data_IF_994373836819
#
_entry.id   IF_994373836819
#
_cell.length_a   1.000
_cell.length_b   1.000
_cell.length_c   1.000
_cell.angle_alpha   90.00
_cell.angle_beta   90.00
_cell.angle_gamma   90.00
#
_symmetry.space_group_name_H-M   'P 1'
#
loop_
_entity.id
_entity.type
_entity.pdbx_description
1 polymer ?
#
# COMPACT_ATOMS: atom_id res chain seq x y z
N UNK A 1 -66.69 32.46 -37.68
CA UNK A 1 -67.38 31.73 -36.44
C UNK A 1 -66.94 30.54 -35.90
N UNK A 2 -67.19 30.77 -34.08
CA UNK A 2 -66.65 30.01 -33.84
C UNK A 2 -67.66 28.29 -33.47
N UNK A 3 -67.08 27.37 -33.79
CA UNK A 3 -67.90 26.37 -33.51
C UNK A 3 -67.06 25.50 -31.98
N UNK A 4 -68.64 25.32 -30.93
CA UNK A 4 -68.01 24.48 -29.79
C UNK A 4 -68.76 23.12 -30.08
N UNK A 5 -67.91 21.99 -29.58
CA UNK A 5 -68.56 20.56 -29.55
C UNK A 5 -68.89 20.56 -28.03
N UNK A 6 -69.65 20.23 -27.53
CA UNK A 6 -70.14 19.48 -26.27
C UNK A 6 -70.71 18.19 -26.49
N UNK A 7 -69.74 16.82 -25.77
CA UNK A 7 -70.32 15.99 -26.18
C UNK A 7 -71.02 15.13 -24.49
N UNK A 8 -71.84 14.20 -23.90
CA UNK A 8 -72.41 13.88 -22.77
C UNK A 8 -71.35 12.61 -22.33
N UNK A 9 -70.54 12.17 -23.19
CA UNK A 9 -69.86 11.12 -23.34
C UNK A 9 -68.78 10.81 -24.19
N UNK A 10 -67.56 9.41 -24.25
CA UNK A 10 -66.82 9.70 -24.78
C UNK A 10 -66.92 10.07 -26.48
N UNK A 11 -66.10 11.03 -27.27
CA UNK A 11 -65.54 11.50 -27.87
C UNK A 11 -64.39 10.99 -28.89
N UNK A 12 -64.33 10.47 -30.34
CA UNK A 12 -63.74 9.89 -30.72
C UNK A 12 -63.03 10.50 -32.07
N UNK A 13 -61.82 11.09 -32.17
CA UNK A 13 -61.61 11.36 -33.26
C UNK A 13 -60.59 10.58 -34.26
N UNK A 14 -61.06 10.11 -35.72
CA UNK A 14 -60.43 9.07 -36.31
C UNK A 14 -59.56 9.43 -37.60
N UNK A 15 -58.90 9.64 -38.27
CA UNK A 15 -58.01 9.51 -39.47
C UNK A 15 -58.21 7.98 -39.74
N UNK A 16 -58.46 7.73 -41.28
CA UNK A 16 -58.42 6.71 -41.63
C UNK A 16 -59.15 5.50 -41.47
N UNK A 17 -58.80 4.17 -41.26
CA UNK A 17 -59.47 3.09 -40.70
C UNK A 17 -59.54 3.51 -39.17
N UNK A 18 -58.74 3.82 -38.29
CA UNK A 18 -58.43 4.51 -36.90
C UNK A 18 -56.68 3.35 -36.68
N UNK A 19 -56.78 3.56 -35.20
CA UNK A 19 -55.42 2.64 -34.67
C UNK A 19 -55.53 1.75 -35.31
N UNK A 20 -54.30 1.31 -36.34
CA UNK A 20 -53.79 0.20 -36.17
C UNK A 20 -54.27 -1.03 -37.51
N UNK A 21 -55.16 -0.20 -38.13
CA UNK A 21 -55.73 -0.69 -38.99
C UNK A 21 -55.78 -0.84 -40.54
N UNK A 22 -54.81 -0.30 -40.90
CA UNK A 22 -54.79 0.48 -42.35
C UNK A 22 -53.45 0.59 -42.98
N UNK A 23 -53.29 0.58 -44.17
CA UNK A 23 -52.56 1.07 -44.70
C UNK A 23 -52.50 2.38 -45.06
N UNK A 24 -51.43 3.38 -45.22
CA UNK A 24 -51.14 4.73 -44.87
C UNK A 24 -51.06 5.62 -44.62
N UNK A 25 -50.40 6.60 -44.33
CA UNK A 25 -50.42 7.65 -43.82
C UNK A 25 -51.87 8.01 -42.99
N UNK A 26 -51.93 8.29 -42.08
CA UNK A 26 -53.18 9.08 -41.33
C UNK A 26 -52.54 9.97 -40.54
N UNK A 27 -53.05 11.49 -40.60
CA UNK A 27 -52.68 12.45 -40.12
C UNK A 27 -53.91 13.00 -38.72
N UNK A 28 -53.74 13.64 -37.95
CA UNK A 28 -54.51 14.48 -37.16
C UNK A 28 -53.74 15.87 -36.68
N UNK A 29 -53.89 17.28 -37.58
CA UNK A 29 -53.40 18.36 -37.24
C UNK A 29 -54.21 19.03 -36.41
N UNK A 30 -53.26 19.47 -35.53
CA UNK A 30 -54.04 20.49 -34.49
C UNK A 30 -53.22 21.55 -35.02
N UNK A 31 -53.87 22.86 -36.13
CA UNK A 31 -53.54 24.12 -36.36
C UNK A 31 -53.93 24.69 -35.30
N UNK A 32 -53.09 25.12 -34.54
CA UNK A 32 -53.32 26.49 -33.40
C UNK A 32 -51.92 27.15 -33.21
N UNK A 33 -52.23 27.90 -32.53
CA UNK A 33 -50.93 28.47 -31.57
C UNK A 33 -50.68 28.34 -30.58
N UNK A 34 -51.82 27.72 -29.78
CA UNK A 34 -51.98 27.50 -28.56
C UNK A 34 -52.91 26.02 -28.62
N UNK A 35 -52.38 24.98 -28.09
CA UNK A 35 -53.47 23.70 -27.58
C UNK A 35 -53.08 23.89 -26.12
N UNK A 36 -53.89 23.35 -25.75
CA UNK A 36 -54.09 23.02 -23.88
C UNK A 36 -54.87 21.92 -24.05
N UNK A 37 -54.25 20.82 -23.31
CA UNK A 37 -54.89 19.32 -22.51
C UNK A 37 -54.95 19.70 -20.90
N UNK A 38 -56.00 19.84 -20.72
CA UNK A 38 -56.60 20.14 -19.49
C UNK A 38 -56.57 18.89 -17.81
N UNK A 39 -56.56 17.42 -18.53
CA UNK A 39 -56.25 16.52 -18.04
C UNK A 39 -55.69 15.71 -18.66
N UNK A 40 -55.19 14.23 -17.93
CA UNK A 40 -54.13 13.14 -18.24
C UNK A 40 -54.22 13.02 -20.23
N UNK A 41 -52.79 12.73 -20.61
CA UNK A 41 -52.87 12.62 -21.64
C UNK A 41 -51.62 11.04 -21.62
N UNK A 42 -52.03 10.26 -22.03
CA UNK A 42 -51.60 8.45 -22.53
C UNK A 42 -51.64 9.11 -24.15
N UNK A 43 -50.27 8.58 -24.49
CA UNK A 43 -49.88 8.44 -25.73
C UNK A 43 -49.36 6.74 -25.88
N UNK A 44 -50.32 6.24 -26.71
CA UNK A 44 -49.60 4.77 -27.31
C UNK A 44 -49.16 4.81 -28.42
N UNK A 45 -47.97 4.13 -28.44
CA UNK A 45 -46.85 4.51 -29.62
C UNK A 45 -45.44 4.77 -29.49
N UNK A 46 -44.91 3.78 -30.37
CA UNK A 46 -43.44 3.84 -30.17
C UNK A 46 -42.61 5.02 -30.06
N UNK A 47 -43.06 6.04 -30.60
CA UNK A 47 -42.47 7.66 -30.63
C UNK A 47 -42.47 8.54 -30.02
N UNK A 48 -42.59 9.16 -29.04
CA UNK A 48 -43.21 10.91 -29.13
C UNK A 48 -41.01 11.93 -29.44
N UNK A 49 -41.99 12.82 -30.27
CA UNK A 49 -41.08 14.00 -30.74
C UNK A 49 -41.75 15.32 -30.22
N UNK A 50 -40.71 15.93 -29.28
CA UNK A 50 -41.34 17.06 -29.09
C UNK A 50 -40.00 18.27 -29.64
N UNK A 51 -40.53 19.06 -30.04
CA UNK A 51 -39.43 20.12 -31.41
C UNK A 51 -39.77 21.18 -30.78
N UNK A 52 -39.54 21.63 -29.33
CA UNK A 52 -39.72 22.84 -28.68
C UNK A 52 -38.39 23.36 -28.35
N UNK A 53 -38.21 24.74 -28.06
CA UNK A 53 -36.88 25.26 -27.70
C UNK A 53 -36.43 25.20 -26.08
N UNK A 54 -37.68 24.64 -25.42
CA UNK A 54 -37.65 25.02 -24.39
C UNK A 54 -39.01 23.77 -23.46
N UNK A 55 -38.07 22.57 -22.75
CA UNK A 55 -39.07 21.75 -22.07
C UNK A 55 -39.36 21.35 -20.71
N UNK A 56 -40.26 21.88 -19.68
CA UNK A 56 -40.62 22.10 -18.42
C UNK A 56 -41.61 20.90 -17.83
N UNK A 57 -40.61 20.16 -16.75
CA UNK A 57 -41.45 19.36 -16.48
C UNK A 57 -41.94 19.17 -14.85
N UNK A 58 -42.89 19.82 -14.23
CA UNK A 58 -43.02 19.69 -12.98
C UNK A 58 -43.25 18.14 -12.07
N UNK A 59 -42.94 17.56 -13.17
CA UNK A 59 -43.26 16.08 -12.35
C UNK A 59 -41.89 15.69 -11.21
N UNK A 60 -42.47 15.16 -9.81
CA UNK A 60 -41.04 15.21 -8.35
C UNK A 60 -39.82 13.82 -9.14
N UNK A 61 -40.39 12.90 -10.15
CA UNK A 61 -40.13 11.90 -10.55
C UNK A 61 -40.27 11.70 -11.79
N UNK A 62 -39.11 11.42 -13.04
CA UNK A 62 -39.18 10.39 -14.27
C UNK A 62 -39.20 9.14 -13.80
N UNK A 63 -40.02 8.47 -14.56
CA UNK A 63 -39.82 6.94 -14.36
C UNK A 63 -39.52 6.80 -15.70
N UNK A 64 -38.30 6.02 -16.49
CA UNK A 64 -37.43 5.56 -17.59
C UNK A 64 -38.06 3.89 -17.30
N UNK A 65 -38.65 3.84 -18.54
CA UNK A 65 -38.19 2.23 -19.07
C UNK A 65 -39.22 1.25 -18.06
N UNK A 66 -40.50 1.88 -17.76
CA UNK A 66 -41.59 1.39 -16.42
C UNK A 66 -41.89 0.06 -17.35
N UNK A 67 -42.12 -0.15 -18.72
CA UNK A 67 -42.38 -1.16 -19.30
C UNK A 67 -42.05 -2.41 -19.46
N UNK A 68 -40.44 -2.09 -19.69
CA UNK A 68 -39.27 -3.48 -19.93
C UNK A 68 -39.39 -4.27 -18.64
N UNK A 69 -40.26 -5.24 -19.41
CA UNK A 69 -40.74 -6.81 -18.95
C UNK A 69 -38.96 -7.32 -18.81
N UNK A 70 -38.10 -7.25 -19.66
CA UNK A 70 -37.21 -8.24 -20.10
C UNK A 70 -35.88 -8.19 -18.37
N UNK A 71 -36.43 -9.34 -17.86
CA UNK A 71 -35.53 -9.95 -16.31
C UNK A 71 -34.26 -10.42 -17.01
N UNK A 72 -33.23 -9.47 -17.75
CA UNK A 72 -32.18 -9.83 -18.09
C UNK A 72 -31.29 -8.84 -17.88
N UNK A 73 -30.07 -9.49 -17.31
CA UNK A 73 -28.48 -8.59 -17.35
C UNK A 73 -28.24 -8.01 -19.00
N UNK A 74 -28.99 -7.75 -19.47
CA UNK A 74 -28.69 -7.34 -21.29
C UNK A 74 -29.91 -6.22 -21.12
N UNK A 75 -30.85 -5.62 -20.28
CA UNK A 75 -32.07 -5.27 -20.62
C UNK A 75 -32.03 -3.88 -21.36
N UNK A 76 -33.02 -2.61 -21.32
CA UNK A 76 -32.82 -1.67 -22.16
C UNK A 76 -31.59 -0.57 -21.18
N UNK A 77 -30.77 0.30 -21.50
CA UNK A 77 -29.77 1.38 -20.85
C UNK A 77 -30.70 2.63 -20.86
N UNK A 78 -30.87 3.21 -19.86
CA UNK A 78 -31.85 4.28 -19.36
C UNK A 78 -30.77 5.33 -19.30
N UNK A 79 -31.12 6.41 -19.53
CA UNK A 79 -31.01 7.63 -19.31
C UNK A 79 -31.05 9.12 -20.63
N UNK A 80 -30.04 10.05 -20.47
CA UNK A 80 -30.26 11.36 -21.35
C UNK A 80 -29.04 11.15 -22.02
N UNK A 81 -29.01 11.31 -23.36
CA UNK A 81 -27.77 11.46 -24.17
C UNK A 81 -28.49 12.75 -24.91
N UNK A 82 -27.00 13.67 -25.37
CA UNK A 82 -27.16 14.75 -25.56
C UNK A 82 -26.62 15.07 -27.30
N UNK A 83 -27.49 14.91 -28.01
CA UNK A 83 -26.89 15.35 -29.29
C UNK A 83 -25.91 15.99 -29.28
N UNK A 84 -24.87 16.20 -29.77
CA UNK A 84 -23.47 17.10 -29.81
C UNK A 84 -23.65 17.74 -31.56
N UNK A 85 -24.40 17.18 -32.22
CA UNK A 85 -24.02 17.90 -34.10
C UNK A 85 -23.67 16.58 -34.65
N UNK A 86 -22.43 17.34 -35.59
CA UNK A 86 -21.98 16.32 -36.60
C UNK A 86 -21.21 15.30 -36.38
N UNK A 87 -20.63 15.01 -35.46
CA UNK A 87 -18.92 14.74 -35.28
C UNK A 87 -19.48 13.20 -35.16
N UNK A 88 -21.31 12.58 -34.66
CA UNK A 88 -21.38 11.38 -34.62
C UNK A 88 -21.12 10.87 -33.56
N UNK A 89 -20.28 11.80 -32.31
CA UNK A 89 -19.95 11.17 -31.30
C UNK A 89 -21.14 12.24 -30.51
N UNK A 90 -21.89 11.81 -29.33
CA UNK A 90 -22.75 11.71 -28.50
C UNK A 90 -22.16 11.93 -27.05
N UNK A 91 -22.66 12.50 -26.23
CA UNK A 91 -22.70 12.77 -25.25
C UNK A 91 -23.49 11.60 -24.38
N UNK A 92 -23.63 10.75 -22.87
CA UNK A 92 -24.90 10.54 -22.37
C UNK A 92 -24.30 9.83 -21.30
N UNK A 93 -25.27 10.78 -20.35
CA UNK A 93 -25.13 9.92 -19.16
C UNK A 93 -26.66 9.05 -18.67
N UNK A 94 -26.23 7.52 -18.24
CA UNK A 94 -27.06 6.80 -18.28
C UNK A 94 -26.87 5.64 -17.53
N UNK A 95 -27.18 4.59 -16.83
CA UNK A 95 -27.48 3.73 -15.89
C UNK A 95 -27.90 2.39 -17.08
N UNK A 96 -25.91 1.85 -17.15
CA UNK A 96 -25.96 0.56 -18.02
C UNK A 96 -26.18 -0.75 -17.25
N UNK A 97 -27.52 -1.44 -17.55
CA UNK A 97 -28.01 -2.56 -17.36
C UNK A 97 -27.13 -3.82 -17.48
N UNK A 98 -26.04 -3.79 -18.33
CA UNK A 98 -24.66 -4.59 -17.61
C UNK A 98 -24.39 -4.75 -17.21
N UNK A 99 -23.90 -3.68 -16.34
CA UNK A 99 -22.91 -3.26 -15.23
C UNK A 99 -23.23 -2.77 -13.90
N UNK A 100 -24.57 -2.66 -14.04
CA UNK A 100 -25.82 -2.02 -12.92
C UNK A 100 -25.16 -0.75 -12.28
N UNK A 101 -24.75 -0.07 -13.33
CA UNK A 101 -24.23 1.27 -12.52
C UNK A 101 -24.17 2.65 -14.07
N UNK A 102 -23.82 3.52 -13.01
CA UNK A 102 -24.14 4.89 -14.10
C UNK A 102 -22.73 5.49 -14.85
N UNK A 103 -23.02 5.52 -15.92
CA UNK A 103 -21.73 6.11 -16.67
C UNK A 103 -22.20 7.23 -17.05
N UNK A 104 -20.59 8.01 -17.34
CA UNK A 104 -20.76 9.41 -18.08
C UNK A 104 -19.89 8.97 -18.93
N UNK A 105 -20.11 8.97 -20.39
CA UNK A 105 -19.42 8.63 -21.56
C UNK A 105 -19.77 9.38 -23.20
N UNK A 106 -18.63 9.73 -23.56
CA UNK A 106 -18.79 9.78 -24.93
C UNK A 106 -19.29 8.69 -26.21
N UNK A 107 -20.29 8.67 -26.96
CA UNK A 107 -20.64 7.63 -27.53
C UNK A 107 -21.22 7.27 -29.02
N UNK A 108 -21.37 6.29 -29.62
CA UNK A 108 -21.45 6.54 -30.80
C UNK A 108 -23.22 6.30 -31.18
N UNK A 109 -24.13 5.88 -30.14
CA UNK A 109 -25.15 5.84 -30.31
C UNK A 109 -26.27 7.25 -30.81
N UNK A 110 -27.05 7.17 -31.35
CA UNK A 110 -27.84 8.18 -31.75
C UNK A 110 -27.56 9.01 -32.89
N UNK A 111 -26.76 8.48 -33.73
CA UNK A 111 -26.35 9.25 -34.89
C UNK A 111 -27.47 8.80 -36.08
N UNK A 112 -28.60 10.05 -36.16
CA UNK A 112 -29.59 9.99 -37.23
C UNK A 112 -30.53 9.14 -37.17
N UNK A 113 -30.91 8.38 -36.47
CA UNK A 113 -31.82 7.28 -36.24
C UNK A 113 -32.53 7.00 -35.23
N UNK A 114 -33.86 6.39 -35.10
CA UNK A 114 -34.16 6.35 -34.04
C UNK A 114 -33.12 5.56 -32.81
N UNK A 115 -33.38 5.82 -31.33
CA UNK A 115 -32.14 5.09 -30.69
C UNK A 115 -32.59 3.46 -30.42
N UNK A 116 -31.66 2.56 -30.56
CA UNK A 116 -31.45 1.42 -29.92
C UNK A 116 -31.58 1.52 -28.79
N UNK A 117 -32.03 0.72 -27.92
CA UNK A 117 -32.28 0.20 -26.34
C UNK A 117 -30.64 -0.51 -25.91
N UNK A 118 -29.39 0.02 -26.40
CA UNK A 118 -28.29 -0.15 -25.60
C UNK A 118 -27.29 1.58 -26.16
N UNK A 119 -26.46 1.71 -25.13
CA UNK A 119 -25.88 2.94 -25.45
C UNK A 119 -23.85 2.16 -25.85
N UNK A 120 -23.70 2.57 -26.74
CA UNK A 120 -22.31 2.08 -26.97
C UNK A 120 -21.41 2.73 -26.86
N UNK A 121 -21.01 2.85 -25.82
CA UNK A 121 -19.40 3.70 -25.16
C UNK A 121 -18.23 3.90 -25.94
N UNK A 122 -18.03 5.29 -26.56
CA UNK A 122 -16.11 5.34 -26.92
C UNK A 122 -15.45 5.93 -26.07
N UNK A 123 -15.93 6.32 -25.14
CA UNK A 123 -14.77 6.75 -23.70
C UNK A 123 -15.50 7.45 -22.32
N UNK A 124 -15.04 7.05 -21.42
CA UNK A 124 -15.77 7.74 -20.55
C UNK A 124 -15.24 9.35 -20.50
N UNK A 125 -16.44 10.08 -19.72
CA UNK A 125 -16.10 11.37 -19.37
C UNK A 125 -16.22 12.12 -18.12
N UNK A 126 -15.46 13.17 -18.07
CA UNK A 126 -15.12 13.67 -16.83
C UNK A 126 -16.58 14.25 -16.32
N UNK A 127 -16.68 13.45 -14.79
CA UNK A 127 -17.97 14.22 -14.56
C UNK A 127 -17.21 15.81 -13.12
N UNK A 128 -17.38 17.06 -13.53
CA UNK A 128 -17.08 17.74 -12.54
C UNK A 128 -17.93 17.95 -11.23
N UNK A 129 -17.65 17.52 -9.71
CA UNK A 129 -18.31 17.54 -8.66
C UNK A 129 -18.00 18.83 -7.53
N UNK A 130 -18.74 19.37 -7.03
CA UNK A 130 -18.17 20.17 -5.78
C UNK A 130 -17.45 19.75 -5.31
N UNK A 131 -16.52 20.32 -4.13
CA UNK A 131 -15.77 19.73 -2.90
C UNK A 131 -16.50 18.87 -1.94
N UNK A 132 -16.26 17.55 -1.93
CA UNK A 132 -17.23 16.96 -0.84
C UNK A 132 -17.40 17.82 0.87
N UNK A 133 -18.73 17.45 1.21
CA UNK A 133 -19.14 18.36 2.55
C UNK A 133 -19.18 17.07 3.43
N UNK A 134 -20.04 16.14 2.78
CA UNK A 134 -19.77 14.73 4.04
C UNK A 134 -19.52 13.10 3.27
N UNK A 135 -19.13 12.46 4.07
CA UNK A 135 -18.17 11.54 3.56
C UNK A 135 -19.06 10.56 2.65
N UNK A 136 -20.33 10.45 2.34
CA UNK A 136 -21.02 9.99 1.60
C UNK A 136 -21.03 10.76 0.04
N UNK A 137 -20.13 11.92 0.14
CA UNK A 137 -20.40 12.55 -1.24
C UNK A 137 -19.56 12.39 -2.17
N UNK A 138 -19.06 11.96 -3.42
CA UNK A 138 -18.34 11.93 -4.68
C UNK A 138 -16.91 12.92 -4.03
N UNK A 139 -16.19 12.27 -3.71
CA UNK A 139 -14.83 13.50 -3.50
C UNK A 139 -14.36 13.80 -4.92
N UNK A 140 -13.80 14.71 -4.74
CA UNK A 140 -12.72 15.74 -6.29
C UNK A 140 -11.60 15.25 -6.17
N UNK A 141 -10.73 14.95 -7.32
CA UNK A 141 -9.38 14.50 -7.25
C UNK A 141 -8.47 15.66 -6.19
N UNK A 142 -9.04 16.89 -6.16
CA UNK A 142 -7.95 17.57 -5.32
C UNK A 142 -8.30 17.62 -3.96
N UNK A 143 -9.29 16.82 -3.72
CA UNK A 143 -9.61 16.57 -2.33
C UNK A 143 -8.94 14.86 -1.85
N UNK A 144 -9.41 14.03 -2.78
CA UNK A 144 -7.91 13.02 -2.50
C UNK A 144 -6.74 13.05 -2.56
N UNK A 145 -6.14 13.74 -3.44
CA UNK A 145 -4.74 14.30 -3.96
C UNK A 145 -3.86 15.00 -2.47
N UNK A 146 -4.50 15.48 -2.00
CA UNK A 146 -4.52 16.38 -0.68
C UNK A 146 -4.63 15.50 0.63
N UNK A 147 -5.35 14.31 0.36
CA UNK A 147 -5.56 13.47 1.45
C UNK A 147 -4.85 12.48 1.75
N UNK A 148 -3.86 12.12 0.63
CA UNK A 148 -3.81 10.81 0.32
C UNK A 148 -2.10 10.97 -0.05
N UNK A 149 -1.24 12.80 0.06
CA UNK A 149 0.34 12.81 -0.50
C UNK A 149 0.66 12.42 1.26
N UNK A 150 0.85 11.92 2.09
CA UNK A 150 2.17 11.78 3.53
C UNK A 150 1.80 10.49 3.94
N UNK A 151 2.81 10.12 4.92
CA UNK A 151 3.29 9.00 5.89
C UNK A 151 2.45 10.26 6.59
N UNK A 152 1.13 9.74 7.29
CA UNK A 152 0.61 10.55 9.03
C UNK A 152 1.66 10.71 10.18
N UNK A 153 2.00 9.51 10.26
CA UNK A 153 3.04 9.26 11.51
C UNK A 153 3.41 8.20 11.85
N UNK A 154 5.04 7.63 12.34
CA UNK A 154 4.90 6.23 12.94
C UNK A 154 5.61 6.79 14.34
N UNK A 155 5.77 5.49 15.54
CA UNK A 155 6.25 6.03 16.84
C UNK A 155 7.57 5.12 16.54
N UNK A 156 9.16 6.53 16.87
CA UNK A 156 10.25 5.77 17.10
C UNK A 156 10.52 5.91 18.63
N UNK A 157 11.31 4.58 18.77
CA UNK A 157 11.11 4.35 20.27
C UNK A 157 12.74 3.38 20.87
N UNK A 158 13.62 3.86 21.59
CA UNK A 158 15.12 3.02 21.78
C UNK A 158 14.86 2.52 23.64
N UNK A 159 16.09 2.05 23.68
CA UNK A 159 15.72 1.30 25.06
C UNK A 159 15.88 2.11 26.27
N UNK A 160 16.15 3.41 25.76
CA UNK A 160 15.75 4.51 26.91
C UNK A 160 15.42 5.98 26.00
N UNK A 161 15.15 6.63 27.01
CA UNK A 161 14.50 7.92 26.42
C UNK A 161 12.83 8.19 26.48
N UNK A 162 11.92 9.09 25.44
CA UNK A 162 10.75 9.15 24.88
C UNK A 162 10.46 8.30 23.72
N UNK A 163 9.30 7.81 23.28
CA UNK A 163 8.87 7.92 22.18
C UNK A 163 8.70 8.95 21.51
N UNK A 164 8.95 8.81 20.58
CA UNK A 164 9.00 10.42 19.18
C UNK A 164 7.99 9.85 18.31
N UNK A 165 6.96 10.71 17.87
CA UNK A 165 6.40 10.96 16.83
C UNK A 165 7.31 11.27 15.65
N UNK A 166 7.20 10.25 14.78
CA UNK A 166 7.90 10.96 13.34
C UNK A 166 6.38 11.49 12.39
N UNK A 167 6.25 12.66 12.53
CA UNK A 167 5.23 13.33 11.55
C UNK A 167 5.85 13.48 10.15
N UNK A 168 4.71 13.74 9.12
CA UNK A 168 5.01 13.96 7.89
C UNK A 168 6.39 15.02 7.33
N UNK A 169 6.83 14.32 6.44
CA UNK A 169 8.41 15.44 6.33
C UNK A 169 9.11 15.16 7.32
N UNK A 170 9.21 14.57 8.53
CA UNK A 170 9.82 14.82 9.45
C UNK A 170 11.16 13.92 9.07
N UNK A 171 12.54 14.52 8.97
CA UNK A 171 13.43 12.90 8.52
C UNK A 171 13.97 12.61 10.01
N UNK A 172 13.93 11.16 10.09
CA UNK A 172 14.78 10.40 10.82
C UNK A 172 16.30 10.32 11.36
N UNK A 173 16.60 10.68 12.04
CA UNK A 173 18.58 10.59 11.96
C UNK A 173 18.38 9.65 13.40
N UNK A 174 19.54 8.85 12.56
CA UNK A 174 20.01 7.59 13.88
C UNK A 174 21.06 8.37 13.68
N UNK A 175 21.31 9.11 15.23
CA UNK A 175 22.76 9.74 15.38
C UNK A 175 23.55 8.68 16.03
N UNK A 176 25.24 8.42 15.79
CA UNK A 176 26.17 7.88 16.18
C UNK A 176 26.81 8.92 17.63
N UNK A 177 27.26 7.96 18.42
CA UNK A 177 27.35 8.66 19.55
C UNK A 177 29.50 8.72 19.81
N UNK A 178 30.23 8.72 20.88
CA UNK A 178 31.58 8.30 20.84
C UNK A 178 31.94 6.96 20.45
N UNK A 179 32.07 6.79 19.30
CA UNK A 179 32.95 5.29 18.19
C UNK A 179 32.00 4.89 17.28
N UNK A 180 30.79 5.46 17.82
CA UNK A 180 29.55 4.59 16.81
C UNK A 180 29.41 5.45 15.67
N UNK A 181 29.96 5.09 14.01
CA UNK A 181 29.15 5.81 13.19
C UNK A 181 27.59 5.78 12.55
N UNK A 182 27.12 6.39 12.52
CA UNK A 182 25.78 5.96 11.56
C UNK A 182 25.72 6.61 10.16
N UNK A 183 25.70 5.81 8.96
CA UNK A 183 25.20 6.66 7.63
C UNK A 183 24.54 6.00 6.57
N UNK A 184 23.79 6.74 6.41
CA UNK A 184 22.71 6.86 5.14
C UNK A 184 23.63 6.49 3.71
N UNK A 185 22.67 5.33 3.16
CA UNK A 185 23.03 4.76 1.51
C UNK A 185 22.06 4.29 1.28
N UNK A 186 22.12 4.57 -0.06
CA UNK A 186 20.93 4.14 -1.24
C UNK A 186 21.39 2.98 -1.14
N UNK A 187 20.13 1.69 -1.34
CA UNK A 187 18.89 2.29 -0.99
C UNK A 187 18.54 2.08 0.01
N UNK A 188 17.69 2.90 0.77
CA UNK A 188 16.97 3.19 2.42
C UNK A 188 17.58 2.36 3.43
N UNK A 189 19.35 2.42 3.32
CA UNK A 189 19.92 1.64 4.37
C UNK A 189 20.59 2.72 5.24
N UNK A 190 20.55 1.89 6.70
CA UNK A 190 21.38 3.57 8.14
C UNK A 190 22.40 1.88 8.23
N UNK A 191 23.73 2.01 7.48
CA UNK A 191 24.53 1.67 8.12
C UNK A 191 25.18 1.62 9.65
N UNK A 192 25.52 1.07 11.23
CA UNK A 192 26.11 1.10 12.43
C UNK A 192 27.24 0.89 12.23
N UNK A 193 28.15 1.71 12.31
CA UNK A 193 29.73 1.11 12.76
C UNK A 193 30.20 1.59 13.94
N UNK A 194 31.02 0.11 14.49
CA UNK A 194 31.93 0.85 15.32
C UNK A 194 32.94 1.20 15.20
N UNK A 195 33.63 2.37 15.44
CA UNK A 195 34.39 3.20 14.43
C UNK A 195 35.80 3.22 14.86
N UNK A 196 36.02 2.70 16.68
CA UNK A 196 37.49 2.57 17.72
C UNK A 196 37.16 1.65 18.81
N UNK A 197 37.87 1.76 19.31
CA UNK A 197 38.04 0.87 20.80
C UNK A 197 36.84 0.92 21.41
N UNK A 198 36.78 0.06 22.17
CA UNK A 198 36.08 -0.17 23.18
C UNK A 198 36.36 0.06 24.40
N UNK A 199 35.68 1.62 25.08
CA UNK A 199 36.11 1.79 26.42
C UNK A 199 35.05 1.35 27.56
N UNK A 200 35.38 1.60 28.99
CA UNK A 200 34.55 0.84 30.20
C UNK A 200 33.80 -0.15 29.91
N UNK A 201 34.46 -1.64 29.57
CA UNK A 201 34.37 -2.83 29.62
C UNK A 201 35.16 -3.25 30.79
N UNK A 202 33.76 -4.09 31.71
CA UNK A 202 34.36 -4.32 33.16
C UNK A 202 34.20 -5.70 32.76
N UNK A 203 33.66 -6.64 32.17
CA UNK A 203 34.39 -8.36 31.48
C UNK A 203 34.23 -8.62 29.85
N UNK A 204 35.15 -9.57 29.57
CA UNK A 204 34.55 -9.85 28.01
C UNK A 204 34.60 -11.60 28.20
N UNK A 205 33.27 -11.75 27.89
CA UNK A 205 33.21 -13.68 27.82
C UNK A 205 32.59 -14.01 26.73
N UNK A 206 33.26 -15.33 26.58
CA UNK A 206 32.31 -16.26 25.48
C UNK A 206 30.96 -16.37 25.84
N UNK A 207 29.72 -16.62 25.28
CA UNK A 207 28.63 -16.57 25.64
C UNK A 207 28.22 -18.45 25.72
N UNK A 208 28.99 -19.19 24.90
CA UNK A 208 28.89 -20.39 24.43
C UNK A 208 29.63 -21.33 25.32
N UNK A 209 29.04 -22.44 25.90
CA UNK A 209 30.00 -23.56 26.48
C UNK A 209 30.97 -23.79 25.82
N UNK A 210 31.90 -24.24 26.20
CA UNK A 210 33.44 -24.69 26.02
C UNK A 210 33.54 -24.18 24.75
N UNK A 211 33.15 -22.68 24.42
CA UNK A 211 33.59 -22.11 23.49
C UNK A 211 34.68 -21.19 23.75
N UNK A 212 35.94 -21.06 22.68
CA UNK A 212 37.06 -20.27 23.29
C UNK A 212 36.51 -18.78 22.56
N UNK A 213 37.45 -18.05 23.73
CA UNK A 213 37.81 -16.55 23.42
C UNK A 213 38.92 -16.46 22.32
N UNK A 214 38.70 -15.55 21.52
CA UNK A 214 40.20 -15.44 20.70
C UNK A 214 40.59 -13.94 20.55
N UNK A 215 41.48 -13.98 21.16
CA UNK A 215 41.98 -12.38 21.05
C UNK A 215 43.23 -12.40 20.16
N UNK A 216 43.39 -11.59 18.88
CA UNK A 216 44.05 -11.25 18.12
C UNK A 216 44.73 -10.32 17.99
N UNK A 217 45.77 -9.85 17.73
CA UNK A 217 46.47 -8.69 17.28
C UNK A 217 46.70 -9.06 15.85
N UNK A 218 46.62 -8.18 14.89
CA UNK A 218 46.76 -7.92 13.75
C UNK A 218 47.87 -7.97 13.18
N UNK A 219 48.52 -8.16 11.83
CA UNK A 219 49.91 -8.52 11.47
C UNK A 219 50.93 -8.60 12.77
N UNK A 220 51.97 -7.82 13.06
CA UNK A 220 52.79 -7.84 14.11
C UNK A 220 52.50 -6.93 15.47
N UNK A 221 51.50 -7.34 15.61
CA UNK A 221 50.75 -6.23 16.77
C UNK A 221 51.08 -7.91 17.69
N UNK A 222 50.75 -7.06 19.33
CA UNK A 222 50.66 -7.69 20.00
C UNK A 222 49.20 -7.77 21.44
N UNK A 223 49.42 -8.90 22.43
CA UNK A 223 47.94 -9.11 23.12
C UNK A 223 49.09 -8.29 24.28
N UNK A 224 48.82 -6.82 24.93
CA UNK A 224 49.31 -6.40 26.01
C UNK A 224 48.46 -6.68 27.13
N UNK A 225 48.79 -6.93 28.40
CA UNK A 225 47.76 -6.72 29.25
C UNK A 225 49.06 -6.21 30.30
N UNK A 226 47.99 -5.02 30.40
CA UNK A 226 49.17 -3.77 31.48
C UNK A 226 48.93 -3.99 32.81
N UNK A 227 48.41 -4.95 33.66
CA UNK A 227 48.66 -5.33 34.40
C UNK A 227 48.86 -6.59 34.93
N UNK A 228 47.88 -7.34 35.76
CA UNK A 228 47.90 -8.88 36.07
C UNK A 228 47.26 -10.02 34.95
N UNK A 229 47.92 -11.14 34.45
CA UNK A 229 47.23 -11.67 33.95
C UNK A 229 47.07 -13.18 34.90
N UNK A 230 45.46 -13.07 35.05
CA UNK A 230 44.99 -14.33 36.21
C UNK A 230 44.58 -15.66 35.50
N UNK A 231 45.38 -16.60 35.37
CA UNK A 231 44.66 -17.69 35.21
C UNK A 231 43.68 -18.40 36.27
N UNK A 232 42.51 -19.18 35.79
CA UNK A 232 41.53 -19.73 37.20
C UNK A 232 42.42 -21.50 36.60
N UNK A 233 42.47 -21.61 38.25
CA UNK A 233 43.02 -23.09 39.08
C UNK A 233 41.80 -24.10 37.94
N UNK A 234 42.66 -24.44 36.93
CA UNK A 234 42.31 -25.52 35.74
C UNK A 234 42.22 -27.04 36.63
N UNK A 235 41.21 -27.68 36.45
CA UNK A 235 41.23 -29.21 36.85
C UNK A 235 41.92 -30.19 36.57
N UNK A 236 42.50 -29.84 35.32
CA UNK A 236 42.39 -31.13 34.96
C UNK A 236 43.59 -30.65 33.54
N UNK A 237 44.50 -30.95 32.76
CA UNK A 237 45.59 -31.06 31.78
C UNK A 237 44.68 -30.90 30.36
N UNK A 238 45.01 -29.72 29.71
CA UNK A 238 44.50 -29.35 28.56
C UNK A 238 45.19 -30.49 27.40
N UNK A 239 44.66 -31.26 26.41
CA UNK A 239 44.98 -32.03 25.17
C UNK A 239 46.42 -31.39 24.58
N UNK A 240 47.19 -31.59 24.48
CA UNK A 240 48.46 -31.36 23.91
C UNK A 240 47.91 -31.45 22.48
N UNK A 241 48.50 -30.37 21.58
CA UNK A 241 48.59 -29.91 20.45
C UNK A 241 49.40 -28.95 19.60
N UNK A 242 50.13 -29.27 18.62
CA UNK A 242 50.90 -28.11 17.91
C UNK A 242 51.26 -26.67 18.32
N UNK A 243 50.21 -25.95 19.51
CA UNK A 243 50.17 -25.12 19.57
C UNK A 243 50.23 -24.94 20.99
N UNK A 244 51.89 -24.01 21.43
CA UNK A 244 51.66 -24.03 23.00
C UNK A 244 50.56 -23.23 24.01
N UNK A 245 50.06 -24.08 24.79
CA UNK A 245 49.06 -23.84 25.63
C UNK A 245 49.96 -23.08 27.13
N UNK A 246 49.50 -21.74 27.60
CA UNK A 246 49.95 -21.97 29.01
C UNK A 246 48.95 -21.93 30.21
N UNK A 247 49.04 -22.55 30.67
CA UNK A 247 47.30 -22.67 32.19
C UNK A 247 47.68 -23.58 33.50
N UNK A 248 47.08 -22.98 34.49
CA UNK A 248 47.32 -22.84 35.35
C UNK A 248 46.76 -24.48 36.29
N UNK A 249 47.44 -25.07 37.06
CA UNK A 249 46.91 -26.34 37.91
C UNK A 249 47.49 -26.37 39.54
N UNK A 250 47.18 -26.97 39.96
CA UNK A 250 47.70 -27.64 41.08
C UNK A 250 49.27 -27.48 41.29
N UNK A 251 50.10 -26.68 42.34
CA UNK A 251 51.16 -26.49 42.27
C UNK A 251 52.19 -28.10 41.81
N UNK A 252 53.13 -28.06 41.31
CA UNK A 252 54.44 -29.37 40.91
C UNK A 252 55.08 -28.83 41.58
N UNK A 253 56.69 -29.80 41.30
CA UNK A 253 57.61 -29.93 41.40
C UNK A 253 58.75 -28.58 41.23
N UNK A 254 58.02 -27.66 40.22
CA UNK A 254 58.73 -26.47 39.93
C UNK A 254 57.87 -25.26 40.60
N UNK A 255 56.55 -25.31 41.06
CA UNK A 255 56.89 -24.15 42.64
C UNK A 255 55.50 -23.04 42.00
N UNK A 256 55.31 -23.16 41.17
CA UNK A 256 54.83 -21.57 40.29
C UNK A 256 52.99 -22.27 40.15
N UNK A 257 52.72 -23.32 39.80
CA UNK A 257 51.13 -22.94 39.42
C UNK A 257 51.21 -23.40 37.93
N UNK A 258 52.16 -22.67 37.29
CA UNK A 258 52.21 -22.37 35.64
C UNK A 258 52.78 -22.83 35.18
N UNK A 259 52.25 -23.72 34.07
CA UNK A 259 51.95 -25.13 32.82
C UNK A 259 51.90 -24.65 31.40
N UNK A 260 52.93 -25.39 30.56
CA UNK A 260 52.58 -25.38 29.49
C UNK A 260 52.49 -27.10 29.11
N UNK A 261 51.85 -27.07 27.84
CA UNK A 261 52.16 -28.31 26.74
C UNK A 261 52.08 -27.96 25.43
N UNK A 262 52.55 -28.16 24.51
CA UNK A 262 52.75 -28.53 22.94
C UNK A 262 53.27 -30.07 22.62
N UNK A 263 52.26 -30.66 22.11
CA UNK A 263 52.29 -31.80 21.10
C UNK A 263 54.12 -32.12 20.64
N UNK A 264 54.68 -30.74 20.19
CA UNK A 264 55.99 -30.96 19.63
C UNK A 264 57.33 -31.47 20.83
N UNK A 265 56.65 -30.80 21.99
CA UNK A 265 57.49 -30.65 22.91
C UNK A 265 57.96 -31.54 24.42
N UNK A 266 58.48 -32.48 24.55
CA UNK A 266 58.42 -33.73 25.69
C UNK A 266 57.39 -34.75 25.42
N UNK A 267 57.34 -34.90 23.89
CA UNK A 267 56.37 -35.85 23.31
C UNK A 267 54.96 -35.40 23.50
N UNK A 268 54.33 -34.00 24.07
CA UNK A 268 53.42 -33.69 24.80
C UNK A 268 52.89 -34.22 26.32
N UNK A 269 54.11 -34.22 26.70
CA UNK A 269 53.76 -34.29 28.40
C UNK A 269 54.13 -32.74 28.79
N UNK A 270 53.30 -32.08 30.08
CA UNK A 270 53.14 -31.26 30.25
C UNK A 270 54.57 -30.72 31.47
N UNK A 271 54.54 -29.48 31.43
CA UNK A 271 55.70 -29.16 32.32
C UNK A 271 55.54 -27.74 32.77
N UNK A 272 56.25 -27.70 34.00
CA UNK A 272 55.90 -26.45 34.98
C UNK A 272 56.97 -25.32 34.77
N UNK A 273 56.67 -24.23 34.79
CA UNK A 273 57.76 -22.74 35.15
C UNK A 273 57.96 -22.85 36.28
N UNK A 274 59.81 -22.70 36.13
CA UNK A 274 60.28 -22.93 37.37
C UNK A 274 60.84 -21.43 37.92
N UNK A 275 60.07 -21.42 39.26
CA UNK A 275 60.73 -20.29 39.73
C UNK A 275 62.90 -20.56 40.06
N UNK A 276 62.92 -19.29 39.98
CA UNK A 276 64.82 -19.19 40.00
C UNK A 276 65.57 -20.24 41.34
N UNK A 277 64.86 -19.48 42.33
CA UNK A 277 65.06 -20.48 43.83
C UNK A 277 64.88 -21.74 43.48
N UNK A 278 64.12 -22.50 42.44
CA UNK A 278 64.04 -24.01 42.74
C UNK A 278 64.79 -24.09 41.44
N UNK A 279 64.92 -23.80 40.55
CA UNK A 279 65.82 -24.02 39.44
C UNK A 279 67.32 -24.43 40.32
N UNK A 280 67.60 -23.10 40.89
CA UNK A 280 69.58 -23.49 41.74
C UNK A 280 68.90 -24.57 42.77
N UNK A 281 67.84 -24.84 43.03
CA UNK A 281 68.18 -25.95 44.25
C UNK A 281 68.03 -27.46 43.20
N UNK A 282 67.54 -27.85 42.28
CA UNK A 282 67.29 -28.76 41.76
C UNK A 282 68.86 -28.81 40.50
N UNK A 283 69.35 -27.52 40.18
CA UNK A 283 71.26 -27.57 39.38
C UNK A 283 72.01 -28.36 40.70
N UNK A 284 71.83 -28.18 41.71
CA UNK A 284 73.19 -28.51 42.47
C UNK A 284 72.65 -29.90 43.11
N UNK A 285 71.28 -30.39 43.02
CA UNK A 285 70.76 -31.50 43.75
C UNK A 285 70.92 -32.82 42.37
N UNK A 286 71.24 -32.26 41.42
CA UNK A 286 71.51 -33.25 40.46
C UNK A 286 72.29 -33.08 39.16
N UNK A 287 73.51 -31.67 39.73
CA UNK A 287 74.78 -31.80 39.39
C UNK A 287 76.08 -32.01 40.27
#
# INVERSE_FOLDING_TARGET
>A
MAKTLRTSGDYTIKAGAGFNTGTGEHNITLDSRYVRITGDLTIDGEQTVINTQTLSVEDAILVLNRNDSSNATTGSDSGILINRGEVGINAAFYWDESLNLFKAVTTSSGGGGALGTTITDLALTNIRVAEPSNNSDAATKYYVDNSAAGMSSFSLAGDSGTTQTVADANTVTIAGSTNISTAASTADTITINLNQNLNNINSISNGSTNGELTLTANGTGSVIVNNILTFNSNASTPTATAITKLYSKTVGGGGTGVFFINSAVGSGTEDELISKKKATALAIALG
#
